data_IF_189871564390
#
_entry.id   IF_189871564390
#
_cell.length_a   1.000
_cell.length_b   1.000
_cell.length_c   1.000
_cell.angle_alpha   90.00
_cell.angle_beta   90.00
_cell.angle_gamma   90.00
#
_symmetry.space_group_name_H-M   'P 1'
#
loop_
_entity.id
_entity.type
_entity.pdbx_description
1 polymer ?
#
# COMPACT_ATOMS: atom_id res chain seq x y z
N UNK A 1 -2.19 14.55 -6.36
CA UNK A 1 -2.84 13.98 -7.51
C UNK A 1 -3.32 12.73 -6.59
N UNK A 2 -4.52 12.50 -7.25
CA UNK A 2 -5.29 10.94 -6.93
C UNK A 2 -4.42 10.08 -7.68
N UNK A 3 -4.34 8.90 -6.31
CA UNK A 3 -3.52 7.52 -7.46
C UNK A 3 -3.58 6.53 -6.65
N UNK A 4 -2.84 5.29 -6.59
CA UNK A 4 -2.80 4.36 -6.47
C UNK A 4 -1.14 3.39 -6.21
N UNK A 5 -0.29 3.13 -5.78
CA UNK A 5 1.14 3.08 -5.69
C UNK A 5 1.07 1.52 -5.97
N UNK A 6 0.60 1.34 -7.38
CA UNK A 6 0.21 0.11 -8.25
C UNK A 6 1.51 -0.71 -8.39
N UNK A 7 2.45 -0.47 -8.23
CA UNK A 7 4.07 -1.22 -7.76
C UNK A 7 4.33 -1.66 -6.55
N UNK A 8 3.83 -1.35 -5.54
CA UNK A 8 3.90 -1.59 -4.22
C UNK A 8 2.88 -3.36 -4.40
N UNK A 9 3.58 -4.11 -3.12
CA UNK A 9 2.65 -5.15 -2.95
C UNK A 9 1.32 -4.79 -2.58
N UNK A 10 0.26 -5.67 -3.11
CA UNK A 10 -0.91 -4.97 -3.43
C UNK A 10 -1.70 -5.35 -1.63
N UNK A 11 -1.66 -6.63 -0.92
CA UNK A 11 -1.89 -7.36 0.07
C UNK A 11 -1.00 -6.48 1.42
N UNK A 12 -0.07 -5.60 0.77
CA UNK A 12 0.94 -5.23 1.82
C UNK A 12 0.39 -3.98 2.68
N UNK A 13 0.97 -3.63 4.11
CA UNK A 13 1.04 -2.65 4.27
C UNK A 13 2.16 -1.59 3.84
N UNK A 14 2.03 -0.54 3.54
CA UNK A 14 2.63 0.56 3.38
C UNK A 14 2.75 1.81 4.71
N UNK A 15 3.98 2.02 5.11
CA UNK A 15 4.40 2.47 6.37
C UNK A 15 4.46 4.25 6.31
N UNK A 16 4.04 4.77 6.16
CA UNK A 16 3.85 6.43 5.66
C UNK A 16 4.20 7.59 6.69
N UNK A 17 5.19 8.31 6.97
CA UNK A 17 5.39 8.94 8.59
C UNK A 17 5.43 10.58 7.90
N UNK A 18 4.38 11.52 7.97
CA UNK A 18 4.16 13.10 8.08
C UNK A 18 5.04 13.32 8.60
N UNK A 19 6.43 14.49 7.87
CA UNK A 19 7.37 15.38 8.78
C UNK A 19 7.19 16.70 7.73
N UNK A 20 7.49 17.76 8.86
CA UNK A 20 7.68 19.12 8.74
C UNK A 20 6.88 19.81 9.67
N UNK A 21 6.75 21.06 9.25
CA UNK A 21 5.95 21.83 9.84
C UNK A 21 4.66 22.78 8.87
N UNK A 22 3.26 22.25 9.45
CA UNK A 22 2.09 22.60 9.04
C UNK A 22 1.11 22.48 9.87
N UNK A 23 -0.14 22.89 9.89
CA UNK A 23 -1.06 22.74 10.85
C UNK A 23 -2.33 21.76 10.31
N UNK A 24 -1.75 20.41 10.80
CA UNK A 24 -2.30 19.14 10.20
C UNK A 24 -3.90 19.06 10.85
N UNK A 25 -4.46 20.22 11.24
CA UNK A 25 -6.22 20.35 11.17
C UNK A 25 -6.89 21.18 9.91
N UNK A 26 -5.72 21.95 9.54
CA UNK A 26 -6.02 22.76 8.05
C UNK A 26 -5.47 22.62 7.11
N UNK A 27 -5.08 21.62 6.18
CA UNK A 27 -3.80 21.25 5.37
C UNK A 27 -3.41 19.94 5.86
N UNK A 28 -2.80 19.33 4.52
CA UNK A 28 -2.06 18.12 4.61
C UNK A 28 -2.57 16.82 5.18
N UNK A 29 -3.77 16.50 5.18
CA UNK A 29 -4.60 15.37 5.13
C UNK A 29 -4.66 14.45 4.25
N UNK A 30 -4.67 13.31 4.87
CA UNK A 30 -4.66 12.20 3.53
C UNK A 30 -6.25 11.94 3.29
N UNK A 31 -6.47 11.53 2.20
CA UNK A 31 -7.96 11.20 1.47
C UNK A 31 -7.44 10.20 1.67
N UNK A 32 -8.34 8.47 1.47
CA UNK A 32 -8.79 7.33 1.62
C UNK A 32 -9.91 7.50 0.53
N UNK A 33 -9.99 7.69 -0.81
CA UNK A 33 -11.76 7.72 -1.57
C UNK A 33 -12.18 6.75 -1.64
N UNK A 34 -11.53 5.52 -1.81
CA UNK A 34 -12.30 4.02 -1.65
C UNK A 34 -13.11 3.85 -0.02
N UNK A 35 -12.68 4.70 0.80
CA UNK A 35 -13.04 4.33 1.93
C UNK A 35 -14.16 5.82 2.47
N UNK A 36 -13.80 6.95 2.06
CA UNK A 36 -14.73 7.80 2.07
C UNK A 36 -14.40 8.57 3.39
N UNK A 37 -13.04 8.43 3.48
CA UNK A 37 -12.21 9.02 4.76
C UNK A 37 -11.62 10.10 4.26
N UNK A 38 -11.53 11.34 5.05
CA UNK A 38 -10.59 12.15 5.04
C UNK A 38 -10.19 11.99 6.43
N UNK A 39 -8.81 12.41 7.30
CA UNK A 39 -7.93 11.60 7.94
C UNK A 39 -6.93 12.94 8.15
N UNK A 40 -6.81 13.55 9.30
CA UNK A 40 -6.15 14.64 10.06
C UNK A 40 -4.63 13.78 10.26
N UNK A 41 -3.43 14.06 9.30
CA UNK A 41 -2.39 13.10 9.44
C UNK A 41 -1.10 14.15 10.12
N UNK A 42 -1.14 14.50 11.54
CA UNK A 42 -0.22 15.08 12.52
C UNK A 42 1.46 14.85 11.66
N UNK A 43 2.44 15.95 11.50
CA UNK A 43 3.81 16.02 11.51
C UNK A 43 4.14 14.54 12.75
N UNK A 44 5.37 14.01 12.68
CA UNK A 44 5.54 13.17 13.07
C UNK A 44 4.78 11.62 13.71
N UNK A 45 3.73 11.93 13.28
CA UNK A 45 2.73 10.48 13.39
C UNK A 45 2.86 9.62 11.79
N UNK A 46 2.47 8.00 12.06
CA UNK A 46 2.65 7.33 10.94
C UNK A 46 1.57 6.81 10.85
N UNK A 47 1.23 6.51 9.45
CA UNK A 47 0.34 5.52 9.05
C UNK A 47 0.63 4.49 8.47
N UNK A 48 -0.57 3.01 8.87
CA UNK A 48 -0.54 1.97 7.81
C UNK A 48 -1.72 1.53 6.93
N UNK A 49 -0.98 2.04 5.34
CA UNK A 49 -2.57 1.90 4.95
C UNK A 49 -1.59 0.86 3.73
N UNK A 50 -3.03 0.23 3.05
CA UNK A 50 -2.71 -0.48 1.74
C UNK A 50 -2.50 -0.12 0.48
N UNK A 51 -1.40 1.14 0.03
CA UNK A 51 -1.50 2.24 -0.71
C UNK A 51 -1.47 1.17 -2.27
N UNK A 52 -1.47 0.58 -2.23
CA UNK A 52 -1.30 -0.17 -3.95
C UNK A 52 -3.05 -0.50 -3.88
N UNK A 53 -3.61 -0.74 -2.68
CA UNK A 53 -5.54 -1.32 -2.71
C UNK A 53 -6.08 -0.13 -2.98
N UNK A 54 -6.00 1.11 -2.19
CA UNK A 54 -6.28 1.89 -2.15
C UNK A 54 -6.73 3.57 -2.94
N UNK A 55 -7.07 3.74 -3.40
CA UNK A 55 -7.19 5.32 -4.07
C UNK A 55 -6.71 5.96 -2.98
N UNK A 56 -5.92 7.13 -3.46
CA UNK A 56 -5.60 7.85 -2.14
C UNK A 56 -5.06 9.48 -2.52
N UNK A 57 -4.76 10.37 -1.91
CA UNK A 57 -4.13 11.77 -2.59
C UNK A 57 -4.27 12.76 -0.90
N UNK A 58 -3.01 13.55 -0.70
CA UNK A 58 -3.01 14.57 0.05
C UNK A 58 -3.53 15.65 0.07
N UNK A 59 -4.13 16.08 0.71
CA UNK A 59 -4.33 17.49 0.84
C UNK A 59 -3.43 18.66 0.84
N UNK A 60 -3.51 19.67 0.40
CA UNK A 60 -2.44 20.52 -0.08
C UNK A 60 -2.64 21.61 1.20
N UNK A 61 -1.01 21.88 1.93
CA UNK A 61 -0.56 22.30 3.24
C UNK A 61 -1.04 24.53 2.80
N UNK A 62 -1.02 25.24 3.30
CA UNK A 62 -1.26 26.30 3.39
C UNK A 62 0.49 26.88 3.01
N UNK A 63 -0.05 28.34 2.45
CA UNK A 63 1.09 28.76 1.93
C UNK A 63 2.43 29.36 3.41
N UNK A 64 3.24 28.63 2.84
CA UNK A 64 4.71 29.31 3.98
C UNK A 64 4.72 27.84 5.08
N UNK A 65 4.01 26.97 4.87
CA UNK A 65 4.32 25.45 5.77
C UNK A 65 4.79 24.92 4.89
N UNK A 66 5.77 23.73 5.85
CA UNK A 66 6.08 22.44 4.88
C UNK A 66 5.89 21.49 4.99
N UNK A 67 6.14 20.58 3.95
CA UNK A 67 5.91 19.19 4.24
C UNK A 67 6.59 18.58 3.43
N UNK A 68 6.69 16.84 4.47
CA UNK A 68 7.57 15.74 3.72
C UNK A 68 6.62 14.57 4.42
N UNK A 69 7.37 13.62 3.27
CA UNK A 69 6.77 12.10 3.65
C UNK A 69 8.56 10.69 3.81
N UNK A 70 8.38 10.38 4.77
CA UNK A 70 8.87 9.06 4.81
C UNK A 70 7.91 7.85 4.42
N UNK A 71 7.91 7.27 3.33
CA UNK A 71 7.47 6.18 3.09
C UNK A 71 7.92 4.83 2.78
N UNK A 72 7.51 3.69 3.66
CA UNK A 72 8.18 2.58 4.03
C UNK A 72 7.21 1.34 3.22
N UNK A 73 7.57 0.68 2.04
CA UNK A 73 6.79 -0.10 1.42
C UNK A 73 7.23 -1.51 0.41
N UNK A 74 7.05 -2.37 0.10
CA UNK A 74 7.93 -3.46 -0.61
C UNK A 74 7.12 -3.42 -1.82
N UNK A 75 8.35 -3.59 -2.91
CA UNK A 75 7.49 -3.54 -4.33
C UNK A 75 7.31 -5.12 -4.85
N UNK A 76 5.66 -4.97 -5.30
CA UNK A 76 5.14 -6.32 -5.46
C UNK A 76 6.04 -6.78 -6.88
N UNK A 77 6.49 -6.08 -7.33
CA UNK A 77 7.27 -6.54 -8.77
C UNK A 77 8.51 -7.51 -8.14
N UNK A 78 9.26 -7.88 -6.61
CA UNK A 78 10.01 -8.74 -5.81
C UNK A 78 9.37 -10.31 -5.53
N UNK A 79 8.14 -10.09 -5.62
CA UNK A 79 7.26 -11.17 -5.54
C UNK A 79 6.81 -11.97 -6.48
N UNK A 80 6.59 -10.83 -7.69
CA UNK A 80 6.71 -11.57 -8.43
C UNK A 80 7.76 -12.40 -9.51
N UNK A 81 8.99 -11.66 -9.20
CA UNK A 81 10.34 -12.26 -9.62
C UNK A 81 10.56 -13.84 -9.12
N UNK A 82 9.97 -13.96 -7.40
CA UNK A 82 9.98 -14.73 -6.89
C UNK A 82 9.09 -15.92 -6.75
N UNK A 83 8.29 -15.67 -7.42
CA UNK A 83 7.26 -16.40 -7.97
C UNK A 83 7.34 -17.45 -8.87
N UNK A 84 8.05 -16.66 -10.12
CA UNK A 84 8.42 -16.88 -11.15
C UNK A 84 9.72 -17.82 -11.27
N UNK A 85 10.43 -18.13 -10.26
CA UNK A 85 11.57 -18.94 -10.22
C UNK A 85 12.82 -17.91 -10.23
N UNK A 86 12.93 -16.83 -9.64
CA UNK A 86 13.88 -16.09 -9.81
C UNK A 86 14.25 -15.64 -11.03
N UNK A 87 13.19 -15.32 -11.90
CA UNK A 87 13.80 -14.53 -13.25
C UNK A 87 12.52 -13.63 -13.49
N UNK A 88 12.80 -13.07 -14.48
CA UNK A 88 11.94 -12.79 -15.56
C UNK A 88 10.84 -12.99 -16.20
N UNK A 89 8.92 -12.69 -16.34
CA UNK A 89 7.80 -13.10 -16.28
C UNK A 89 8.05 -13.64 -17.52
N UNK A 90 8.78 -12.54 -18.41
CA UNK A 90 8.75 -13.45 -20.53
C UNK A 90 9.81 -14.61 -20.42
N UNK A 91 10.67 -14.52 -19.73
CA UNK A 91 11.84 -15.76 -19.67
C UNK A 91 10.96 -17.38 -19.02
N UNK A 92 9.74 -17.08 -17.98
CA UNK A 92 9.56 -17.58 -17.35
C UNK A 92 8.20 -18.30 -18.17
N UNK A 93 7.65 -17.21 -18.86
CA UNK A 93 6.71 -18.05 -20.02
C UNK A 93 6.85 -18.94 -21.11
N UNK A 94 8.24 -18.24 -21.22
CA UNK A 94 9.08 -18.91 -22.64
C UNK A 94 9.66 -20.40 -21.93
N UNK A 95 10.03 -20.82 -21.18
CA UNK A 95 10.65 -22.12 -20.14
C UNK A 95 9.63 -22.67 -20.26
N UNK A 96 8.36 -22.24 -19.56
CA UNK A 96 7.70 -22.74 -19.03
C UNK A 96 6.36 -21.91 -19.12
N UNK A 97 5.38 -22.58 -20.05
CA UNK A 97 4.19 -22.13 -20.74
C UNK A 97 3.37 -22.56 -19.61
N UNK A 98 3.08 -23.33 -19.43
CA UNK A 98 2.20 -24.03 -18.60
C UNK A 98 2.03 -23.90 -17.05
N UNK A 99 3.01 -23.80 -16.65
CA UNK A 99 3.72 -23.12 -15.15
C UNK A 99 2.93 -21.75 -15.25
N UNK A 100 3.74 -20.89 -16.24
CA UNK A 100 2.86 -19.25 -16.17
C UNK A 100 1.73 -19.31 -16.20
N UNK A 101 0.80 -20.45 -17.18
CA UNK A 101 -0.92 -20.56 -16.99
C UNK A 101 -1.67 -20.64 -15.81
N UNK A 102 -0.77 -21.95 -14.84
CA UNK A 102 -1.09 -21.57 -14.02
C UNK A 102 -1.07 -20.92 -12.87
N UNK A 103 0.23 -19.95 -13.07
CA UNK A 103 0.16 -18.95 -11.91
C UNK A 103 -0.40 -17.90 -12.35
N UNK A 104 -0.69 -17.53 -13.37
CA UNK A 104 -1.70 -16.60 -13.46
C UNK A 104 -3.38 -16.04 -13.50
N UNK A 105 -3.55 -17.91 -13.45
CA UNK A 105 -4.71 -18.12 -12.42
C UNK A 105 -5.00 -18.18 -11.04
N UNK A 106 -3.80 -18.52 -10.66
CA UNK A 106 -3.37 -18.61 -9.08
C UNK A 106 -3.76 -16.81 -8.48
N UNK A 107 -3.01 -16.20 -9.23
CA UNK A 107 -2.98 -14.52 -8.93
C UNK A 107 -4.40 -14.08 -9.33
N UNK A 108 -5.07 -14.41 -9.58
CA UNK A 108 -6.72 -14.11 -10.08
C UNK A 108 -6.98 -13.92 -8.56
N UNK A 109 -6.60 -15.16 -7.77
CA UNK A 109 -7.65 -15.16 -6.19
C UNK A 109 -6.32 -14.96 -5.48
N UNK A 110 -5.06 -15.06 -5.62
CA UNK A 110 -4.44 -13.65 -4.68
C UNK A 110 -4.66 -12.32 -3.56
N UNK A 111 -5.57 -11.79 -4.43
CA UNK A 111 -6.08 -10.89 -3.22
C UNK A 111 -6.41 -10.90 -1.62
N UNK A 112 -7.36 -12.32 -1.92
CA UNK A 112 -8.26 -13.08 -0.92
C UNK A 112 -7.03 -13.74 0.44
N UNK A 113 -5.77 -14.40 -0.11
CA UNK A 113 -4.60 -14.54 0.72
C UNK A 113 -4.12 -12.86 1.26
N UNK A 114 -3.86 -11.83 0.12
CA UNK A 114 -3.96 -10.45 0.40
C UNK A 114 -4.41 -10.24 1.75
N UNK A 115 -6.20 -10.09 1.81
CA UNK A 115 -6.90 -9.67 2.63
C UNK A 115 -6.77 -10.50 4.28
N UNK A 116 -6.33 -11.86 3.88
CA UNK A 116 -6.14 -12.74 5.05
C UNK A 116 -5.04 -12.60 5.94
N UNK A 117 -4.04 -11.46 5.14
CA UNK A 117 -2.86 -11.60 5.99
C UNK A 117 -3.48 -10.51 7.19
N UNK A 118 -4.32 -9.50 7.16
CA UNK A 118 -4.49 -8.29 7.68
C UNK A 118 -5.12 -8.81 8.67
N UNK A 119 -4.70 -8.32 10.48
CA UNK A 119 -5.38 -8.67 11.55
C UNK A 119 -6.89 -8.00 11.43
N UNK A 120 -8.12 -9.00 11.73
CA UNK A 120 -9.31 -8.35 12.42
C UNK A 120 -9.38 -7.56 13.13
N UNK A 121 -10.58 -7.05 13.40
CA UNK A 121 -10.69 -5.96 14.58
C UNK A 121 -11.04 -7.01 15.73
N UNK A 122 -11.24 -7.71 16.59
CA UNK A 122 -11.22 -8.54 17.33
C UNK A 122 -10.08 -9.27 17.40
N UNK A 123 -8.98 -9.78 16.72
CA UNK A 123 -7.34 -9.52 17.02
C UNK A 123 -6.79 -8.66 17.74
N UNK A 124 -7.17 -7.31 17.04
CA UNK A 124 -6.23 -6.59 17.05
C UNK A 124 -7.10 -5.80 18.79
N UNK A 125 -8.03 -6.29 19.19
CA UNK A 125 -8.94 -6.16 20.63
C UNK A 125 -8.11 -6.67 21.48
N UNK A 126 -8.28 -8.02 20.99
CA UNK A 126 -7.55 -9.00 21.99
C UNK A 126 -5.89 -8.64 22.62
N UNK A 127 -5.43 -7.95 21.89
CA UNK A 127 -3.75 -7.24 22.11
C UNK A 127 -3.81 -6.04 23.04
N UNK A 128 -5.18 -5.40 23.23
CA UNK A 128 -4.93 -4.53 24.12
C UNK A 128 -5.08 -5.02 26.00
N UNK A 129 -4.50 -4.20 26.67
CA UNK A 129 -4.86 -4.83 27.79
C UNK A 129 -5.85 -3.65 28.70
#
# INVERSE_FOLDING_TARGET
>A
FKHRDTMNLAGGWCAVSALGTFDHKQGGHIVLWDAKLVVEFPAGSTILIPLSAMMHSNVSIREGETRASFTQYVAGGIFRWVDNGCQRQADFQCIDPDGYRQRMEERRNSWKKGLSMYSTLDELLSITP
#
